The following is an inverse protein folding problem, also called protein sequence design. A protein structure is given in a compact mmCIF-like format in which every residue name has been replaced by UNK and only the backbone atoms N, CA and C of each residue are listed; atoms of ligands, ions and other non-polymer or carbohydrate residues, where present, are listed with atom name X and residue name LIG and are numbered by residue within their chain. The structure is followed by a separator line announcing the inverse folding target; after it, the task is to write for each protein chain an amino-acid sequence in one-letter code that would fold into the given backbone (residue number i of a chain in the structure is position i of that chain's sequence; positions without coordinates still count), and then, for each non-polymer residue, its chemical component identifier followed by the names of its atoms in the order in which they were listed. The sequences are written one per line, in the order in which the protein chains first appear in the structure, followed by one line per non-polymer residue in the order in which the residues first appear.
data_IF_415322577081
#
_entry.id   IF_415322577081
#
_cell.length_a   1.000
_cell.length_b   1.000
_cell.length_c   1.000
_cell.angle_alpha   90.00
_cell.angle_beta   90.00
_cell.angle_gamma   90.00
#
_symmetry.space_group_name_H-M   'P 1'
#
loop_
_entity.id
_entity.type
_entity.pdbx_description
1 polymer ?
#
# COMPACT_ATOMS: atom_id res chain seq x y z
N UNK A 1 13.40 -9.87 4.76
CA UNK A 1 13.09 -8.82 5.67
C UNK A 1 14.35 -7.85 5.06
N UNK A 2 15.51 -8.73 4.77
CA UNK A 2 16.76 -7.63 4.43
C UNK A 2 16.77 -6.83 2.96
N UNK A 3 15.87 -7.97 2.55
CA UNK A 3 15.68 -7.16 0.82
C UNK A 3 15.12 -5.18 0.59
N UNK A 4 13.83 -5.91 2.03
CA UNK A 4 13.15 -4.41 1.91
C UNK A 4 14.23 -3.26 2.25
N UNK A 5 15.05 -3.37 2.73
CA UNK A 5 16.10 -2.51 3.80
C UNK A 5 17.38 -2.75 2.45
N UNK A 6 17.32 -3.33 1.78
CA UNK A 6 18.39 -3.34 1.02
C UNK A 6 18.82 -1.68 0.63
N UNK A 7 20.25 -1.62 0.10
CA UNK A 7 21.07 -0.71 -0.11
C UNK A 7 21.46 -0.81 -1.40
N UNK A 8 22.46 -1.68 -1.97
CA UNK A 8 23.15 -2.35 -2.69
C UNK A 8 22.15 -2.52 -4.24
N UNK A 9 21.07 -2.57 -4.16
CA UNK A 9 20.46 -2.86 -5.36
C UNK A 9 20.19 -1.25 -6.14
N UNK A 10 20.28 -0.18 -5.92
CA UNK A 10 20.33 0.79 -6.43
C UNK A 10 18.65 1.27 -7.18
N UNK A 11 17.61 0.57 -6.16
CA UNK A 11 16.12 -0.06 -6.41
C UNK A 11 15.42 1.62 -6.73
N UNK A 12 14.89 2.08 -7.75
CA UNK A 12 13.86 2.94 -7.64
C UNK A 12 12.74 3.27 -6.47
N UNK A 13 12.20 2.01 -6.91
CA UNK A 13 10.44 1.74 -6.09
C UNK A 13 10.88 0.34 -5.58
N UNK A 14 10.06 -0.24 -4.68
CA UNK A 14 9.75 -1.85 -4.01
C UNK A 14 8.42 -2.41 -4.81
N UNK A 15 8.56 -3.29 -4.58
CA UNK A 15 7.32 -4.52 -5.14
C UNK A 15 7.23 -5.50 -4.35
N UNK A 16 6.44 -5.53 -3.97
CA UNK A 16 6.12 -6.93 -2.86
C UNK A 16 4.96 -7.87 -4.15
N UNK A 17 5.01 -8.72 -4.24
CA UNK A 17 3.80 -9.77 -4.75
C UNK A 17 3.74 -10.72 -4.17
N UNK A 18 2.72 -11.23 -4.00
CA UNK A 18 1.92 -12.94 -3.24
C UNK A 18 0.61 -13.03 -3.69
N UNK A 19 0.54 -14.45 -3.40
CA UNK A 19 -0.78 -15.00 -3.76
C UNK A 19 -2.08 -13.87 -3.51
N UNK A 20 -2.03 -13.83 -2.08
CA UNK A 20 -2.96 -12.61 -1.64
C UNK A 20 -2.65 -11.82 -0.61
N UNK A 21 -3.43 -10.34 -0.58
CA UNK A 21 -3.13 -9.52 0.39
C UNK A 21 -2.79 -10.04 1.95
N UNK A 22 -2.37 -9.23 2.58
CA UNK A 22 -2.53 -9.51 4.45
C UNK A 22 -3.39 -8.58 4.93
N UNK A 23 -4.57 -8.58 4.23
CA UNK A 23 -6.17 -7.91 4.83
C UNK A 23 -7.06 -8.71 4.53
N UNK A 24 -8.54 -9.14 4.86
CA UNK A 24 -9.38 -9.70 4.80
C UNK A 24 -10.21 -8.79 4.12
N UNK A 25 -10.66 -8.36 3.11
CA UNK A 25 -12.02 -7.72 2.67
C UNK A 25 -12.50 -8.04 1.99
N UNK A 26 -13.34 -8.95 2.53
CA UNK A 26 -14.49 -10.03 2.51
C UNK A 26 -15.85 -9.62 4.13
N UNK A 27 -16.99 -9.75 3.35
CA UNK A 27 -18.24 -10.01 3.95
C UNK A 27 -19.32 -10.91 3.45
N UNK A 28 -20.28 -11.82 4.37
CA UNK A 28 -20.80 -12.46 4.32
C UNK A 28 -22.50 -12.28 4.83
N UNK A 29 -23.11 -12.47 5.04
CA UNK A 29 -25.01 -12.56 5.32
C UNK A 29 -24.29 -12.65 7.02
N UNK A 30 -25.49 -12.32 7.65
CA UNK A 30 -24.87 -12.11 9.56
C UNK A 30 -25.44 -13.85 9.85
N UNK A 31 -26.68 -14.39 8.86
CA UNK A 31 -27.14 -15.72 9.08
C UNK A 31 -26.23 -17.24 8.33
N UNK A 32 -24.97 -16.45 7.73
CA UNK A 32 -24.12 -17.64 7.32
C UNK A 32 -24.02 -18.72 8.47
N UNK A 33 -23.78 -19.86 8.24
CA UNK A 33 -23.36 -20.35 9.52
C UNK A 33 -22.13 -20.87 9.43
N UNK A 34 -21.28 -20.38 8.37
CA UNK A 34 -19.39 -20.74 7.88
C UNK A 34 -19.19 -19.00 8.59
N UNK A 35 -17.85 -18.77 8.86
CA UNK A 35 -17.01 -17.73 9.29
C UNK A 35 -16.41 -17.29 7.26
N UNK A 36 -16.77 -18.00 6.80
CA UNK A 36 -15.70 -18.01 5.52
C UNK A 36 -16.60 -17.17 4.53
N UNK A 37 -16.08 -17.78 3.56
CA UNK A 37 -17.05 -16.70 2.46
C UNK A 37 -17.93 -18.06 1.69
N UNK A 38 -18.62 -17.96 1.25
CA UNK A 38 -20.05 -18.84 0.92
C UNK A 38 -20.42 -18.53 -0.70
N UNK A 39 -20.60 -19.96 -1.58
CA UNK A 39 -20.63 -19.98 -3.10
C UNK A 39 -21.22 -19.19 -3.42
N UNK A 40 -22.83 -18.84 -3.01
CA UNK A 40 -24.16 -18.81 -3.43
C UNK A 40 -24.60 -17.36 -3.24
N UNK A 41 -23.35 -16.34 -3.33
CA UNK A 41 -24.34 -14.92 -2.56
C UNK A 41 -25.24 -14.34 -3.90
N UNK A 42 -26.35 -13.52 -3.40
CA UNK A 42 -26.73 -12.86 -4.58
C UNK A 42 -26.22 -11.83 -4.77
N UNK A 43 -26.70 -11.31 -6.23
CA UNK A 43 -25.90 -10.17 -6.55
C UNK A 43 -26.59 -9.21 -6.48
N UNK A 44 -26.22 -7.62 -6.35
CA UNK A 44 -26.98 -6.41 -5.86
C UNK A 44 -27.17 -6.20 -7.45
N UNK A 45 -28.50 -5.08 -7.40
CA UNK A 45 -28.22 -4.21 -8.10
C UNK A 45 -26.96 -2.82 -8.54
N UNK A 46 -26.81 -2.33 -9.51
CA UNK A 46 -25.60 -1.63 -9.42
C UNK A 46 -25.44 -0.28 -8.50
N UNK A 47 -24.64 0.04 -7.24
CA UNK A 47 -24.51 0.87 -6.72
C UNK A 47 -25.17 0.52 -5.64
N UNK A 48 -26.52 -0.84 -5.19
CA UNK A 48 -26.85 -1.22 -4.41
C UNK A 48 -26.07 -1.59 -3.25
N UNK A 49 -26.44 -1.01 -1.87
CA UNK A 49 -25.44 -1.36 -0.69
C UNK A 49 -26.11 -2.61 0.20
N UNK A 50 -25.88 -3.97 -0.08
CA UNK A 50 -26.30 -4.90 1.19
C UNK A 50 -25.72 -5.07 2.40
N UNK A 51 -27.15 -4.34 2.93
CA UNK A 51 -27.68 -4.08 4.15
C UNK A 51 -27.16 -5.63 5.24
N UNK A 52 -26.96 -5.95 6.51
CA UNK A 52 -26.57 -7.54 7.44
C UNK A 52 -25.75 -8.43 7.28
N UNK A 53 -25.10 -7.64 6.02
CA UNK A 53 -23.78 -8.67 6.23
C UNK A 53 -22.79 -8.41 8.05
N UNK A 54 -22.10 -9.78 7.97
CA UNK A 54 -20.81 -9.95 8.92
C UNK A 54 -19.72 -9.69 8.44
N UNK A 55 -18.80 -9.24 8.86
CA UNK A 55 -16.99 -9.44 8.71
C UNK A 55 -16.66 -11.25 8.35
N UNK A 56 -16.14 -11.19 7.28
CA UNK A 56 -15.77 -12.98 6.96
C UNK A 56 -14.49 -12.61 7.60
N UNK A 57 -13.86 -14.59 8.35
CA UNK A 57 -12.61 -14.64 8.70
C UNK A 57 -12.28 -15.97 7.48
N UNK A 58 -11.86 -15.36 6.38
CA UNK A 58 -11.25 -16.55 5.40
C UNK A 58 -9.91 -17.03 5.82
N UNK A 59 -10.04 -17.77 6.34
CA UNK A 59 -8.93 -18.63 6.74
C UNK A 59 -8.38 -19.28 5.28
N UNK A 60 -8.44 -19.44 4.65
CA UNK A 60 -7.81 -20.43 3.47
C UNK A 60 -7.01 -19.57 2.36
N UNK A 61 -7.86 -17.76 2.21
CA UNK A 61 -6.83 -17.18 1.48
C UNK A 61 -6.02 -15.87 2.75
N UNK A 62 -6.66 -16.02 3.97
CA UNK A 62 -6.20 -14.50 4.25
C UNK A 62 -6.13 -14.73 6.46
N UNK A 63 -6.47 -15.98 6.13
CA UNK A 63 -5.77 -16.35 8.17
C UNK A 63 -4.49 -16.64 7.86
N UNK A 64 -3.41 -15.07 7.86
CA UNK A 64 -1.81 -15.07 8.76
C UNK A 64 -2.45 -14.94 9.80
N UNK A 65 -1.01 -15.83 10.95
CA UNK A 65 -0.56 -15.50 11.51
C UNK A 65 -0.60 -13.88 12.09
N UNK A 66 -1.00 -13.15 13.06
CA UNK A 66 -1.33 -11.82 13.17
C UNK A 66 0.66 -11.46 13.37
N UNK A 67 0.85 -11.61 13.93
CA UNK A 67 2.52 -12.15 14.70
C UNK A 67 3.76 -12.00 13.19
N UNK A 68 3.28 -12.63 12.62
CA UNK A 68 3.74 -12.84 11.10
C UNK A 68 3.44 -12.01 10.23
N UNK A 69 2.05 -11.55 10.05
CA UNK A 69 1.73 -10.30 9.53
C UNK A 69 1.97 -9.58 9.46
N UNK A 70 1.99 -8.88 10.92
CA UNK A 70 2.64 -7.59 11.36
C UNK A 70 4.40 -7.77 10.74
N UNK A 71 4.90 -8.66 11.30
CA UNK A 71 6.49 -8.67 10.81
C UNK A 71 7.10 -8.63 9.98
N UNK A 72 6.03 -9.04 7.93
CA UNK A 72 5.98 -8.83 7.00
C UNK A 72 6.18 -7.38 6.45
N UNK A 73 4.92 -6.83 7.41
CA UNK A 73 4.28 -5.31 6.96
C UNK A 73 5.35 -4.25 7.77
N UNK A 74 6.17 -4.43 8.96
CA UNK A 74 7.27 -3.74 8.98
C UNK A 74 8.24 -3.73 8.10
N UNK A 75 8.67 -5.06 7.66
CA UNK A 75 10.13 -5.19 6.64
C UNK A 75 9.54 -4.15 5.11
N UNK A 76 8.12 -4.42 5.00
CA UNK A 76 7.86 -3.59 3.38
C UNK A 76 7.52 -2.24 3.50
N UNK A 77 7.52 -1.84 4.86
CA UNK A 77 7.49 -0.40 5.53
C UNK A 77 8.95 0.25 5.08
N UNK A 78 9.76 -0.43 5.52
CA UNK A 78 11.39 0.11 5.16
C UNK A 78 11.49 0.18 4.24
N UNK A 79 11.23 -0.59 2.92
CA UNK A 79 11.52 -0.06 1.59
C UNK A 79 10.15 0.78 1.03
N UNK A 80 9.53 1.37 1.92
CA UNK A 80 8.41 2.40 1.21
C UNK A 80 7.75 1.35 0.58
N UNK A 81 7.78 0.07 0.12
CA UNK A 81 7.09 -1.27 -1.07
C UNK A 81 5.48 -0.84 -1.31
N UNK A 82 5.19 -1.15 -1.71
CA UNK A 82 4.03 -1.36 -2.60
C UNK A 82 3.32 -2.83 -2.83
N UNK A 83 2.45 -3.21 -2.25
CA UNK A 83 1.55 -4.94 -2.16
C UNK A 83 0.63 -4.83 -3.20
N UNK A 84 0.94 -6.17 -4.16
CA UNK A 84 0.05 -6.48 -5.21
C UNK A 84 0.08 -7.97 -5.11
N UNK A 85 -0.94 -8.04 -4.91
CA UNK A 85 -1.68 -9.62 -5.48
C UNK A 85 -3.25 -9.60 -5.77
N UNK A 86 -3.57 -10.86 -5.48
CA UNK A 86 -4.35 -11.76 -5.99
C UNK A 86 -5.75 -12.25 -5.13
N UNK A 87 -6.57 -13.35 -5.53
CA UNK A 87 -6.60 -14.65 -5.46
C UNK A 87 -8.40 -14.63 -4.40
N UNK A 88 -8.23 -13.04 -4.05
CA UNK A 88 -9.46 -12.67 -2.95
C UNK A 88 -10.94 -12.47 -4.25
N UNK A 89 -10.58 -12.73 -5.76
CA UNK A 89 -11.67 -12.55 -6.29
C UNK A 89 -12.39 -11.19 -5.83
N UNK A 90 -11.91 -10.38 -5.72
CA UNK A 90 -12.72 -8.61 -5.37
C UNK A 90 -11.48 -7.83 -5.39
N UNK A 91 -11.38 -7.15 -5.97
CA UNK A 91 -10.79 -5.98 -6.41
C UNK A 91 -10.88 -4.91 -5.55
N UNK A 92 -9.82 -4.54 -4.89
CA UNK A 92 -9.74 -3.74 -3.69
C UNK A 92 -8.01 -3.43 -3.73
N UNK A 93 -8.43 -1.93 -3.17
CA UNK A 93 -7.10 -0.95 -2.57
C UNK A 93 -7.63 -0.80 -1.34
N UNK A 94 -6.44 -1.43 -0.32
CA UNK A 94 -6.62 -0.71 1.12
C UNK A 94 -4.77 -0.41 1.27
N UNK A 95 -4.87 0.54 2.39
CA UNK A 95 -3.60 0.53 3.57
C UNK A 95 -4.10 -0.50 4.24
N UNK A 96 -2.25 -1.20 4.79
CA UNK A 96 -2.80 -1.59 6.16
C UNK A 96 -2.12 -0.69 7.22
N UNK A 97 -3.08 -1.47 8.14
CA UNK A 97 -2.96 -1.02 9.97
C UNK A 97 -1.50 -2.13 10.33
N UNK A 98 -0.91 -1.46 11.45
CA UNK A 98 -0.28 -2.67 11.92
C UNK A 98 -0.41 -2.18 13.46
N UNK A 99 -0.23 -1.07 13.97
CA UNK A 99 -0.86 -0.90 15.20
C UNK A 99 -1.34 0.74 15.71
N UNK A 100 -1.84 1.03 14.44
CA UNK A 100 -2.94 1.97 13.94
C UNK A 100 -3.23 1.52 12.84
N UNK A 101 -4.53 2.68 12.60
CA UNK A 101 -4.91 2.08 11.13
C UNK A 101 -4.15 2.81 9.55
N UNK A 102 -3.80 2.84 8.61
CA UNK A 102 -2.94 3.41 7.61
C UNK A 102 -1.69 3.68 8.08
N UNK A 103 -1.26 2.68 8.94
CA UNK A 103 0.65 3.40 9.76
C UNK A 103 0.93 1.89 8.70
N UNK A 104 0.70 1.31 7.59
CA UNK A 104 0.91 0.38 6.88
C UNK A 104 1.30 0.74 5.30
N UNK A 105 2.11 -0.61 4.50
CA UNK A 105 2.33 -0.01 3.21
C UNK A 105 0.58 -0.21 2.66
N UNK A 106 0.62 0.49 1.08
CA UNK A 106 -0.90 0.20 0.47
C UNK A 106 -0.77 -1.37 -0.29
N UNK A 107 -1.96 -1.80 -0.70
CA UNK A 107 -1.80 -2.96 -1.47
C UNK A 107 -3.03 -2.37 -2.31
N UNK A 108 -2.77 -3.51 -3.76
CA UNK A 108 -3.96 -3.51 -4.37
C UNK A 108 -4.30 -5.19 -4.84
N UNK A 109 -5.29 -5.56 -4.42
CA UNK A 109 -5.87 -6.95 -4.88
C UNK A 109 -6.62 -6.92 -6.29
N UNK A 110 -5.91 -7.51 -6.81
CA UNK A 110 -6.42 -7.24 -8.68
C UNK A 110 -7.83 -8.21 -8.24
N UNK A 111 -8.08 -7.28 -9.72
CA UNK A 111 -9.77 -8.24 -9.67
C UNK A 111 -9.41 -9.54 -10.82
N UNK A 112 -9.95 -11.02 -9.97
CA UNK A 112 -9.90 -12.10 -10.92
C UNK A 112 -10.27 -12.15 -12.42
N UNK A 113 -9.75 -12.79 -13.09
CA UNK A 113 -10.30 -12.82 -14.98
C UNK A 113 -11.12 -13.20 -15.14
N UNK A 114 -11.63 -14.24 -14.63
CA UNK A 114 -12.73 -15.62 -15.51
C UNK A 114 -13.28 -16.48 -13.92
N UNK A 115 -12.48 -15.96 -12.91
CA UNK A 115 -13.32 -17.03 -11.79
C UNK A 115 -14.28 -16.77 -11.73
N UNK A 116 -15.45 -17.47 -10.78
CA UNK A 116 -17.12 -17.50 -10.58
C UNK A 116 -17.19 -17.23 -8.91
N UNK A 117 -16.29 -17.38 -7.99
CA UNK A 117 -15.98 -17.50 -6.78
C UNK A 117 -16.76 -16.02 -6.48
N UNK A 118 -18.25 -16.07 -5.40
CA UNK A 118 -18.67 -14.78 -5.38
C UNK A 118 -17.96 -14.36 -4.16
N UNK A 119 -17.25 -13.43 -3.82
CA UNK A 119 -16.94 -12.08 -2.94
C UNK A 119 -17.60 -10.69 -2.91
N UNK A 120 -17.60 -10.41 -1.70
CA UNK A 120 -18.47 -9.03 -1.43
C UNK A 120 -17.83 -8.11 -0.64
N UNK A 121 -17.95 -6.88 -0.59
CA UNK A 121 -17.48 -5.91 0.80
C UNK A 121 -18.75 -5.16 0.96
N UNK A 122 -19.44 -5.57 1.57
CA UNK A 122 -20.49 -4.49 2.58
C UNK A 122 -20.39 -4.41 4.47
N UNK A 123 -19.52 -3.71 4.90
CA UNK A 123 -19.25 -4.02 6.34
C UNK A 123 -20.57 -2.91 6.84
N UNK A 124 -20.58 -4.03 8.26
CA UNK A 124 -22.22 -3.99 8.88
C UNK A 124 -22.28 -2.22 9.22
N UNK A 125 -21.36 -1.18 9.03
CA UNK A 125 -20.84 0.10 9.51
C UNK A 125 -20.17 0.65 8.85
N UNK A 126 -20.66 2.01 8.23
CA UNK A 126 -19.52 2.78 7.11
C UNK A 126 -18.17 2.71 8.40
N UNK A 127 -17.20 2.75 6.92
CA UNK A 127 -15.89 2.69 7.53
C UNK A 127 -15.67 4.77 8.42
N UNK A 128 -14.95 4.69 9.74
CA UNK A 128 -14.51 6.03 9.84
C UNK A 128 -13.45 6.41 9.22
N UNK A 129 -12.98 7.91 9.38
CA UNK A 129 -11.90 8.59 8.36
C UNK A 129 -12.26 8.80 7.14
N UNK A 130 -13.49 8.16 6.27
CA UNK A 130 -14.05 8.21 5.19
C UNK A 130 -13.87 9.57 4.52
N UNK A 131 -13.48 9.90 3.60
CA UNK A 131 -13.33 11.02 2.83
C UNK A 131 -14.84 11.49 2.49
N UNK A 132 -14.80 12.77 2.29
CA UNK A 132 -16.54 13.31 2.41
C UNK A 132 -17.31 12.67 1.11
N UNK A 133 -18.50 12.21 1.11
CA UNK A 133 -18.61 11.90 -0.10
C UNK A 133 -18.55 10.38 -0.76
N UNK A 134 -17.54 9.93 -0.43
CA UNK A 134 -17.13 8.48 -0.56
C UNK A 134 -17.82 7.52 -0.20
N UNK A 135 -17.72 6.37 -0.63
CA UNK A 135 -18.77 4.87 -0.56
C UNK A 135 -19.14 4.61 1.02
N UNK A 136 -19.74 4.21 1.54
CA UNK A 136 -20.14 3.81 3.09
C UNK A 136 -18.46 2.51 3.33
N UNK A 137 -18.54 1.63 2.59
CA UNK A 137 -17.78 0.57 2.43
C UNK A 137 -16.46 1.23 2.18
N UNK A 138 -15.62 2.36 2.03
CA UNK A 138 -14.64 2.93 2.44
C UNK A 138 -14.15 3.84 3.76
N UNK A 139 -12.84 3.68 4.26
CA UNK A 139 -12.15 4.17 5.44
C UNK A 139 -11.67 3.17 6.17
N UNK A 140 -11.71 3.36 7.26
CA UNK A 140 -10.99 2.77 8.48
C UNK A 140 -11.95 1.49 9.28
N UNK A 141 -11.18 0.09 8.94
CA UNK A 141 -12.06 -0.69 9.19
C UNK A 141 -11.00 -2.20 9.94
N UNK A 142 -11.96 -3.07 11.00
CA UNK A 142 -11.09 -4.23 11.40
C UNK A 142 -11.51 -4.84 10.14
N UNK A 143 -10.64 -5.78 9.56
CA UNK A 143 -11.60 -6.76 9.10
C UNK A 143 -11.79 -8.32 10.03
N UNK A 144 -12.18 -9.13 9.01
CA UNK A 144 -12.65 -10.69 9.75
C UNK A 144 -11.80 -11.74 10.93
N UNK A 145 -10.18 -10.76 11.06
CA UNK A 145 -9.49 -11.30 11.59
C UNK A 145 -8.80 -10.24 12.96
N UNK A 146 -9.80 -9.58 13.06
CA UNK A 146 -9.30 -7.68 13.89
C UNK A 146 -7.93 -7.24 13.10
N UNK A 147 -7.56 -7.57 12.02
CA UNK A 147 -6.54 -6.48 11.89
C UNK A 147 -7.01 -5.27 11.18
N UNK A 148 -6.30 -4.26 11.48
CA UNK A 148 -7.02 -2.85 11.08
C UNK A 148 -6.23 -2.84 9.59
N UNK A 149 -7.50 -1.99 8.66
CA UNK A 149 -6.82 -1.60 7.68
C UNK A 149 -7.66 -0.46 7.11
N UNK A 150 -7.41 0.57 6.31
CA UNK A 150 -8.15 1.48 5.58
C UNK A 150 -8.05 1.14 3.94
N UNK A 151 -9.83 1.01 3.94
CA UNK A 151 -10.36 0.47 2.41
C UNK A 151 -10.17 2.15 1.66
N UNK A 152 -9.75 2.22 0.45
CA UNK A 152 -9.96 3.41 -0.58
C UNK A 152 -10.99 2.81 -1.44
N UNK A 153 -10.72 2.08 -2.35
CA UNK A 153 -11.44 0.96 -3.04
C UNK A 153 -11.80 0.07 -3.33
N UNK A 154 -12.96 -0.89 -3.62
CA UNK A 154 -13.59 -2.11 -4.04
C UNK A 154 -14.44 -2.18 -4.87
N UNK A 155 -14.48 -3.18 -6.11
CA UNK A 155 -15.25 -3.51 -7.32
C UNK A 155 -15.97 -4.74 -6.35
N UNK A 156 -17.29 -4.33 -6.06
CA UNK A 156 -18.23 -4.95 -5.45
C UNK A 156 -19.04 -5.73 -6.80
N UNK A 157 -19.60 -6.81 -6.81
CA UNK A 157 -20.10 -7.51 -7.88
C UNK A 157 -21.32 -6.71 -8.05
N UNK A 158 -22.31 -6.56 -9.00
CA UNK A 158 -23.32 -5.79 -9.35
C UNK A 158 -23.88 -5.73 -10.73
N UNK A 159 -25.37 -5.76 -10.96
CA UNK A 159 -25.82 -6.47 -12.59
C UNK A 159 -25.25 -5.52 -13.48
N UNK A 160 -24.32 -5.86 -14.44
CA UNK A 160 -23.38 -5.28 -15.31
C UNK A 160 -23.96 -4.83 -16.38
N UNK A 161 -25.06 -5.83 -16.51
CA UNK A 161 -26.09 -6.17 -17.77
C UNK A 161 -25.28 -7.15 -19.26
N UNK A 162 -24.28 -7.20 -19.18
CA UNK A 162 -23.14 -7.69 -19.57
C UNK A 162 -22.97 -8.96 -20.51
N UNK A 163 -23.71 -9.74 -20.96
CA UNK A 163 -23.10 -11.20 -21.32
C UNK A 163 -22.06 -11.69 -21.31
N UNK A 164 -21.55 -12.86 -20.85
CA UNK A 164 -22.17 -13.87 -19.83
C UNK A 164 -22.98 -12.88 -18.62
N UNK A 165 -23.62 -12.38 -18.10
CA UNK A 165 -24.16 -12.49 -16.44
C UNK A 165 -23.33 -12.95 -15.64
N UNK A 166 -23.45 -14.28 -15.83
CA UNK A 166 -22.46 -14.85 -14.60
C UNK A 166 -21.21 -14.84 -14.23
N UNK A 167 -20.49 -14.50 -15.40
CA UNK A 167 -18.86 -14.05 -15.10
C UNK A 167 -19.41 -12.52 -14.46
N UNK A 168 -19.81 -11.67 -15.92
CA UNK A 168 -19.58 -10.36 -15.53
C UNK A 168 -19.84 -9.42 -14.53
N UNK A 169 -21.43 -10.03 -13.79
CA UNK A 169 -21.90 -9.36 -12.83
C UNK A 169 -21.27 -9.78 -11.11
N UNK A 170 -19.60 -10.50 -11.49
CA UNK A 170 -19.09 -10.52 -10.15
C UNK A 170 -17.59 -9.90 -10.26
N UNK A 171 -17.75 -8.51 -11.30
CA UNK A 171 -17.09 -7.55 -11.30
C UNK A 171 -15.17 -8.18 -11.85
N UNK A 172 -15.01 -9.22 -13.12
CA UNK A 172 -13.68 -9.85 -13.35
C UNK A 172 -13.24 -8.85 -13.63
N UNK A 173 -11.91 -8.76 -13.61
CA UNK A 173 -10.78 -7.76 -14.54
C UNK A 173 -9.54 -7.80 -14.21
N UNK A 174 -8.77 -6.88 -14.43
CA UNK A 174 -7.16 -6.91 -13.90
C UNK A 174 -7.14 -5.74 -13.51
N UNK A 175 -5.87 -5.60 -13.15
CA UNK A 175 -5.14 -4.65 -12.24
C UNK A 175 -4.09 -3.57 -13.41
N UNK A 176 -4.00 -2.46 -13.04
CA UNK A 176 -2.97 -1.92 -13.44
C UNK A 176 -1.92 -0.91 -12.18
N UNK A 177 -1.01 -1.73 -11.76
CA UNK A 177 -0.26 -0.29 -11.00
C UNK A 177 1.12 0.80 -12.29
N UNK A 178 0.79 1.71 -11.95
CA UNK A 178 1.79 3.10 -12.65
C UNK A 178 2.71 3.32 -11.50
N UNK A 179 4.42 3.39 -11.57
CA UNK A 179 5.38 4.18 -11.05
C UNK A 179 5.69 5.32 -11.54
N UNK A 180 5.58 6.37 -11.13
CA UNK A 180 6.37 7.53 -11.77
C UNK A 180 7.69 7.75 -11.12
N UNK A 181 9.06 7.53 -11.55
CA UNK A 181 9.80 7.47 -11.34
C UNK A 181 10.14 8.85 -10.78
N UNK A 182 10.32 9.77 -11.03
CA UNK A 182 10.19 11.50 -11.55
C UNK A 182 9.65 12.44 -9.90
N UNK A 183 8.41 11.64 -9.79
CA UNK A 183 7.47 12.56 -9.18
C UNK A 183 7.14 11.05 -7.51
N UNK A 184 7.88 10.25 -8.11
CA UNK A 184 7.38 8.67 -6.74
C UNK A 184 6.16 9.03 -6.85
N UNK A 185 5.36 9.05 -7.96
CA UNK A 185 3.41 8.82 -7.42
C UNK A 185 3.64 7.54 -7.80
N UNK A 186 2.41 6.72 -7.23
CA UNK A 186 2.26 5.64 -7.22
C UNK A 186 0.50 5.82 -7.54
N UNK A 187 -0.20 5.09 -8.88
CA UNK A 187 -1.35 5.02 -9.58
C UNK A 187 -1.49 3.55 -9.58
N UNK A 188 -2.40 2.84 -8.25
CA UNK A 188 -3.17 1.23 -8.66
C UNK A 188 -4.56 1.63 -9.07
N UNK A 189 -4.59 0.71 -9.73
CA UNK A 189 -6.07 0.43 -10.93
C UNK A 189 -6.72 -0.70 -11.05
N UNK A 190 -7.99 -0.77 -10.65
CA UNK A 190 -8.65 -2.05 -11.20
C UNK A 190 -9.59 -1.65 -12.63
N UNK A 191 -9.54 -2.61 -13.62
CA UNK A 191 -10.30 -2.25 -14.72
C UNK A 191 -11.62 -3.79 -14.93
N UNK A 192 -12.55 -3.40 -15.90
CA UNK A 192 -13.49 -4.86 -15.96
C UNK A 192 -12.95 -5.26 -16.78
N UNK A 193 -13.20 -6.52 -17.32
CA UNK A 193 -12.27 -7.14 -17.92
C UNK A 193 -12.53 -7.04 -19.42
N UNK A 194 -13.57 -5.99 -19.67
CA UNK A 194 -13.96 -5.97 -21.17
C UNK A 194 -13.47 -3.89 -21.67
N UNK A 195 -12.91 -3.52 -20.75
CA UNK A 195 -12.56 -2.29 -20.77
C UNK A 195 -11.18 -2.42 -21.41
N UNK A 196 -10.82 -0.87 -21.85
CA UNK A 196 -9.78 -0.79 -22.77
C UNK A 196 -9.00 0.46 -22.64
N UNK A 197 -8.20 0.94 -21.56
CA UNK A 197 -7.81 2.12 -20.96
C UNK A 197 -6.98 2.91 -22.54
N UNK A 198 -7.14 2.68 -23.33
CA UNK A 198 -6.34 2.75 -24.76
C UNK A 198 -7.75 3.81 -25.39
N UNK A 199 -8.74 2.97 -25.54
CA UNK A 199 -10.11 3.58 -25.99
C UNK A 199 -10.79 4.65 -25.23
N UNK A 200 -10.60 4.78 -24.04
CA UNK A 200 -10.95 5.82 -22.53
C UNK A 200 -12.20 4.99 -21.91
N UNK A 201 -12.06 3.88 -22.00
CA UNK A 201 -13.18 3.27 -20.88
C UNK A 201 -12.86 3.68 -19.44
N UNK A 202 -13.80 4.00 -18.79
CA UNK A 202 -13.17 3.75 -17.22
C UNK A 202 -12.94 2.90 -16.53
N UNK A 203 -12.06 2.73 -15.52
CA UNK A 203 -12.12 1.66 -14.53
C UNK A 203 -13.09 1.61 -13.89
N UNK A 204 -13.00 0.49 -13.00
CA UNK A 204 -14.00 0.36 -11.72
C UNK A 204 -14.45 1.84 -10.91
N UNK A 205 -15.36 1.96 -10.26
CA UNK A 205 -15.88 3.43 -9.71
C UNK A 205 -14.62 3.50 -8.54
N UNK A 206 -14.03 3.92 -7.78
CA UNK A 206 -13.22 4.69 -6.77
C UNK A 206 -11.51 4.51 -6.98
N UNK A 207 -11.37 3.89 -8.38
CA UNK A 207 -10.00 3.84 -8.97
C UNK A 207 -10.25 5.41 -10.12
N UNK A 208 -8.53 5.38 -9.80
CA UNK A 208 -7.36 5.05 -10.17
C UNK A 208 -7.22 5.92 -8.41
N UNK A 209 -6.58 4.94 -7.38
CA UNK A 209 -6.01 5.29 -6.23
C UNK A 209 -4.69 6.41 -6.39
N UNK A 210 -4.48 7.39 -6.09
CA UNK A 210 -3.34 7.41 -5.97
C UNK A 210 -2.49 8.06 -4.62
N UNK A 211 -1.04 7.66 -4.54
CA UNK A 211 -0.60 8.20 -3.17
C UNK A 211 0.86 8.36 -3.42
N UNK A 212 2.04 9.01 -3.22
CA UNK A 212 3.61 9.64 -2.80
C UNK A 212 4.16 8.18 -2.57
N UNK A 213 4.99 7.66 -2.99
CA UNK A 213 6.05 6.53 -2.10
C UNK A 213 6.16 6.81 -0.43
N UNK A 214 6.55 8.02 -0.08
CA UNK A 214 6.58 8.21 1.23
C UNK A 214 5.26 8.00 2.39
N UNK A 215 4.16 8.00 1.46
CA UNK A 215 3.17 7.43 2.06
C UNK A 215 2.94 6.17 2.73
N UNK A 216 3.78 5.31 1.87
CA UNK A 216 3.27 3.88 2.04
C UNK A 216 4.37 3.25 3.05
N UNK A 217 4.94 4.15 4.10
CA UNK A 217 5.68 4.05 5.77
C UNK A 217 4.27 4.12 6.31
N UNK A 218 3.31 5.12 6.09
CA UNK A 218 2.26 5.20 7.15
C UNK A 218 2.46 5.55 8.43
N UNK A 219 3.41 5.95 9.06
CA UNK A 219 3.30 6.50 10.20
C UNK A 219 3.67 7.98 10.35
N UNK A 220 3.05 8.88 11.25
CA UNK A 220 3.20 10.13 11.48
C UNK A 220 4.59 10.57 11.71
N UNK A 221 5.17 11.17 11.33
CA UNK A 221 7.07 11.83 11.57
C UNK A 221 6.84 11.99 12.92
N UNK A 222 7.56 11.45 14.14
CA UNK A 222 8.04 12.08 15.74
C UNK A 222 8.74 13.20 14.76
N UNK A 223 9.59 13.51 14.24
CA UNK A 223 10.57 14.89 13.88
C UNK A 223 10.96 14.76 12.46
N UNK A 224 12.05 15.35 12.18
CA UNK A 224 13.02 15.16 10.96
C UNK A 224 14.28 15.75 11.15
N UNK A 225 14.92 14.85 10.76
CA UNK A 225 16.64 15.04 10.55
C UNK A 225 17.00 16.23 9.90
N UNK A 226 18.24 16.74 9.71
CA UNK A 226 18.23 17.46 8.96
C UNK A 226 18.30 17.65 7.54
N UNK A 227 17.50 18.56 7.07
CA UNK A 227 17.48 18.80 5.40
C UNK A 227 19.07 18.21 4.26
N UNK A 228 18.98 17.19 3.91
CA UNK A 228 20.00 16.95 2.95
C UNK A 228 20.00 18.23 1.69
N UNK A 229 20.98 18.87 1.68
CA UNK A 229 21.39 19.58 0.20
C UNK A 229 22.56 19.17 -0.18
N UNK A 230 22.01 18.21 -1.82
CA UNK A 230 22.71 17.59 -2.09
C UNK A 230 23.79 17.97 -3.43
N UNK A 231 24.69 17.87 -3.43
CA UNK A 231 25.59 18.59 -4.43
C UNK A 231 26.46 17.33 -4.98
N UNK A 232 26.39 16.80 -6.62
CA UNK A 232 27.32 16.36 -7.44
C UNK A 232 26.79 14.92 -7.44
N UNK A 233 25.17 14.83 -7.02
CA UNK A 233 24.56 13.71 -7.30
C UNK A 233 23.13 14.05 -7.01
N UNK A 234 22.20 13.16 -8.36
CA UNK A 234 20.86 13.35 -8.07
C UNK A 234 20.37 12.07 -8.20
N UNK A 235 19.38 12.45 -7.33
CA UNK A 235 18.30 11.06 -6.95
C UNK A 235 18.45 9.88 -6.36
N UNK A 236 19.58 10.50 -5.16
CA UNK A 236 20.36 9.33 -4.89
C UNK A 236 19.46 8.15 -3.64
N UNK A 237 20.27 7.33 -3.22
CA UNK A 237 19.60 6.27 -2.17
C UNK A 237 19.98 7.15 -0.87
N UNK A 238 18.78 6.96 0.16
CA UNK A 238 18.91 7.63 1.46
C UNK A 238 18.99 6.41 2.35
N UNK A 239 19.46 5.87 3.43
CA UNK A 239 19.11 4.54 4.24
C UNK A 239 19.46 5.92 5.97
N UNK A 240 17.81 5.44 6.68
CA UNK A 240 18.40 6.19 7.77
C UNK A 240 18.39 4.83 8.76
N UNK A 241 19.13 5.08 10.09
CA UNK A 241 19.54 3.98 10.28
C UNK A 241 19.24 4.10 12.38
N UNK A 242 18.63 3.41 12.95
CA UNK A 242 19.07 4.16 14.37
C UNK A 242 20.28 3.78 15.07
N UNK A 243 20.87 4.81 16.03
CA UNK A 243 22.49 4.29 16.13
C UNK A 243 21.58 3.46 17.68
N UNK A 244 20.45 3.51 17.55
CA UNK A 244 20.09 2.79 19.55
C UNK A 244 19.86 1.22 18.65
N UNK A 245 20.80 -0.02 18.62
CA UNK A 245 20.72 -1.25 18.09
C UNK A 245 21.04 -1.48 16.81
N UNK A 246 21.28 -0.05 16.03
CA UNK A 246 21.85 -0.31 14.61
C UNK A 246 21.03 -0.97 13.49
N UNK A 247 19.05 -0.75 14.10
CA UNK A 247 18.40 -1.10 13.21
C UNK A 247 18.43 -0.02 11.62
N UNK A 248 17.98 -0.83 10.87
CA UNK A 248 17.60 0.07 9.70
C UNK A 248 16.02 0.38 9.61
N UNK A 249 15.90 1.58 9.57
CA UNK A 249 14.51 2.51 9.75
C UNK A 249 13.94 2.21 8.25
N UNK A 250 14.80 2.83 7.28
CA UNK A 250 14.05 3.11 6.17
C UNK A 250 15.47 3.40 4.84
N UNK A 251 15.05 2.53 3.30
CA UNK A 251 16.03 3.00 2.15
C UNK A 251 15.03 3.52 1.33
N UNK A 252 15.44 4.63 0.71
CA UNK A 252 14.51 5.28 -0.31
C UNK A 252 15.08 5.71 -0.89
N UNK A 253 14.79 5.82 -2.56
CA UNK A 253 15.51 6.48 -3.36
C UNK A 253 14.88 7.80 -3.94
N UNK A 254 15.70 9.12 -3.16
CA UNK A 254 15.06 9.81 -3.09
C UNK A 254 14.66 10.87 -4.72
N UNK A 255 14.05 11.96 -4.95
CA UNK A 255 14.13 12.09 -6.09
C UNK A 255 14.30 13.89 -5.72
N UNK A 256 15.54 14.20 -6.77
CA UNK A 256 15.79 15.06 -6.89
C UNK A 256 17.44 15.30 -6.21
N UNK A 257 17.66 16.73 -5.37
CA UNK A 257 18.79 17.11 -4.45
C UNK A 257 18.88 17.09 -3.45
N UNK A 258 17.70 17.28 -2.81
CA UNK A 258 16.89 18.02 -1.75
C UNK A 258 15.77 16.58 -0.77
N UNK A 259 16.36 16.69 0.34
CA UNK A 259 15.39 15.80 1.73
C UNK A 259 15.56 15.70 2.95
N UNK A 260 14.29 16.06 2.81
CA UNK A 260 14.14 15.93 4.28
C UNK A 260 13.68 14.71 5.18
N UNK A 261 14.77 13.63 5.67
CA UNK A 261 13.77 12.67 6.55
C UNK A 261 13.41 12.78 7.87
N UNK A 262 12.11 11.84 7.65
CA UNK A 262 11.36 11.93 8.78
C UNK A 262 11.89 11.02 9.17
N UNK A 263 11.66 10.80 10.43
CA UNK A 263 12.00 9.68 11.73
C UNK A 263 11.00 9.13 12.63
N UNK A 264 10.29 8.15 13.26
CA UNK A 264 9.26 8.23 13.67
C UNK A 264 9.28 7.46 15.26
N UNK A 265 10.65 7.52 15.94
CA UNK A 265 10.93 7.74 17.30
C UNK A 265 12.03 9.12 17.80
N UNK A 266 12.20 9.20 19.07
CA UNK A 266 13.35 9.63 19.39
C UNK A 266 14.30 9.07 19.44
N UNK A 267 15.53 9.57 19.10
CA UNK A 267 16.63 8.79 19.05
C UNK A 267 17.94 9.18 18.97
N UNK A 268 19.05 9.08 18.52
CA UNK A 268 20.26 9.21 17.47
C UNK A 268 20.12 8.43 16.25
N UNK A 269 20.53 9.12 15.03
CA UNK A 269 20.16 8.41 13.73
C UNK A 269 21.27 8.46 13.16
N UNK A 270 21.99 7.40 12.14
CA UNK A 270 22.99 7.66 11.19
C UNK A 270 22.09 7.92 9.90
N UNK A 271 22.83 8.65 9.00
CA UNK A 271 21.92 8.71 7.71
C UNK A 271 23.27 8.21 6.29
N UNK A 272 22.90 7.43 5.88
CA UNK A 272 23.60 7.22 4.65
C UNK A 272 23.55 7.81 3.36
N UNK A 273 23.93 8.58 2.95
CA UNK A 273 23.62 8.94 1.57
C UNK A 273 24.54 8.39 0.11
N UNK A 274 24.04 8.33 -1.08
CA UNK A 274 24.57 8.18 -1.89
C UNK A 274 24.09 6.71 -3.11
N UNK A 275 25.42 6.89 -4.31
CA UNK A 275 24.47 5.56 -5.16
C UNK A 275 25.40 4.54 -5.08
N UNK A 276 24.77 3.29 -5.27
CA UNK A 276 25.81 1.88 -5.02
C UNK A 276 26.70 1.78 -6.13
N UNK A 277 25.98 2.18 -7.05
CA UNK A 277 25.87 1.72 -8.43
C UNK A 277 27.64 2.55 -8.64
N UNK A 278 27.86 3.71 -8.37
CA UNK A 278 29.30 4.49 -8.50
C UNK A 278 30.22 4.21 -7.14
N UNK A 279 29.67 3.79 -6.50
CA UNK A 279 30.19 3.53 -4.70
C UNK A 279 30.85 4.60 -4.70
N UNK A 280 29.99 5.63 -4.70
CA UNK A 280 30.09 7.48 -3.83
C UNK A 280 28.59 7.31 -2.94
N UNK A 281 29.62 7.34 -1.65
CA UNK A 281 28.55 7.18 -0.10
C UNK A 281 29.58 8.26 0.56
N UNK A 282 28.28 8.68 1.29
CA UNK A 282 28.37 9.88 2.24
C UNK A 282 27.61 9.42 3.64
N UNK A 283 28.36 9.12 4.87
CA UNK A 283 27.74 9.05 6.31
C UNK A 283 27.95 9.98 7.18
N UNK A 284 26.76 10.67 7.39
CA UNK A 284 26.12 11.30 8.74
C UNK A 284 25.68 10.56 9.90
N UNK A 285 26.43 10.84 10.68
CA UNK A 285 26.48 10.27 12.27
C UNK A 285 25.59 11.18 13.29
N UNK A 286 25.48 10.49 14.81
CA UNK A 286 24.77 11.58 15.62
C UNK A 286 23.67 12.46 15.19
N UNK A 287 23.06 12.55 14.18
CA UNK A 287 21.73 13.14 13.76
C UNK A 287 20.37 12.86 14.82
N UNK A 288 19.99 13.86 15.20
CA UNK A 288 18.94 13.69 16.15
C UNK A 288 17.29 14.43 15.45
N UNK A 289 16.61 14.19 15.73
CA UNK A 289 15.03 14.80 15.05
C UNK A 289 15.01 16.04 15.71
N UNK A 290 14.40 16.59 14.91
CA UNK A 290 13.48 18.13 15.60
C UNK A 290 12.18 18.35 15.06
N UNK A 291 11.12 18.88 15.50
CA UNK A 291 9.75 18.92 15.53
C UNK A 291 9.55 19.57 13.77
N UNK A 292 10.84 20.15 13.22
CA UNK A 292 10.50 20.93 12.04
C UNK A 292 11.54 20.75 11.31
N UNK A 293 11.72 21.40 10.01
CA UNK A 293 12.80 20.42 8.84
C UNK A 293 13.38 21.90 8.39
N UNK A 294 13.61 22.42 10.24
CA UNK A 294 14.68 23.99 10.04
C UNK A 294 16.09 23.79 9.37
N UNK A 295 16.65 23.16 10.03
CA UNK A 295 18.15 22.67 10.28
C UNK A 295 18.07 21.91 8.73
N UNK A 296 19.81 22.11 8.11
CA UNK A 296 19.82 21.42 6.85
C UNK A 296 21.39 21.44 7.15
N UNK A 297 22.00 20.24 6.13
CA UNK A 297 23.05 19.85 6.15
C UNK A 297 23.64 19.54 4.89
N UNK A 298 25.04 19.80 4.11
CA UNK A 298 25.11 19.60 2.74
C UNK A 298 25.99 18.71 2.39
N UNK A 299 25.31 17.62 1.73
CA UNK A 299 26.13 16.68 1.58
C UNK A 299 26.92 16.70 -0.10
N UNK A 300 28.04 16.81 -0.36
CA UNK A 300 28.72 16.76 -1.50
C UNK A 300 29.66 15.80 -2.13
N UNK A 301 29.29 14.96 -3.26
CA UNK A 301 30.08 14.19 -3.97
C UNK A 301 31.02 14.58 -5.15
N UNK A 302 32.10 13.98 -5.61
CA UNK A 302 33.09 14.45 -6.48
C UNK A 302 31.72 14.36 -7.95
N UNK A 303 31.75 15.24 -8.72
CA UNK A 303 31.28 15.09 -10.35
C UNK A 303 32.21 14.15 -10.83
N UNK A 304 31.09 12.88 -10.73
CA UNK A 304 31.79 11.73 -11.41
C UNK A 304 32.05 12.29 -13.30
N UNK A 305 33.13 11.85 -13.20
CA UNK A 305 33.79 12.01 -14.96
C UNK A 305 33.14 11.14 -16.10
N UNK A 306 31.95 11.58 -16.49
CA UNK A 306 31.17 10.91 -17.55
C UNK A 306 31.51 9.74 -18.33
#
# INVERSE_FOLDING_TARGET
EEWAADWSGGTWMKVVLSQTIFGNVATIPSDAMSGSVIPSLPIPEPGAYVAGDKMAADMDSNGWPPSGRDRALRAMRKGFSVHLAGDQHLASTIQYGIDAFGDGPFALCVPSVANFWPRRWYPPEPGSNRAPGSAPYTGDFLDGFGNPMTVYAVSNPGRWGREPTTLHDRAPGYGIARFNRASREVSLEAWPRWADPTAGDPPYPGWPVRFRQEQGYGKEPYGFLPTLLIQGLRDPLVQVRSELGGEVVYTLRVSGTRFTPPVFDAGSYSVRVGDPGSGQVQLLLGQTPAPDSSRSVEVRFQAGER
#
